data_IF_558925976177
#
_entry.id   IF_558925976177
#
_cell.length_a   1.000
_cell.length_b   1.000
_cell.length_c   1.000
_cell.angle_alpha   90.00
_cell.angle_beta   90.00
_cell.angle_gamma   90.00
#
_symmetry.space_group_name_H-M   'P 1'
#
loop_
_entity.id
_entity.type
_entity.pdbx_description
1 polymer ?
#
# COMPACT_ATOMS: atom_id res chain seq x y z
N UNK A 1 -66.87 25.28 2.85
CA UNK A 1 -66.52 23.65 3.31
C UNK A 1 -65.65 23.02 2.27
N UNK A 2 -65.19 22.12 2.97
CA UNK A 2 -64.19 21.66 2.58
C UNK A 2 -64.53 19.65 1.92
N UNK A 3 -64.43 19.47 0.89
CA UNK A 3 -65.20 18.35 0.13
C UNK A 3 -64.48 16.89 0.72
N UNK A 4 -65.23 16.15 2.03
CA UNK A 4 -65.16 14.46 2.47
C UNK A 4 -64.46 13.83 1.28
N UNK A 5 -64.83 13.86 0.47
CA UNK A 5 -64.40 12.88 -0.84
C UNK A 5 -63.24 12.95 -1.02
N UNK A 6 -62.22 14.15 -1.43
CA UNK A 6 -61.15 13.91 -1.42
C UNK A 6 -60.14 13.48 -0.10
N UNK A 7 -60.59 13.60 0.46
CA UNK A 7 -59.92 12.88 1.96
C UNK A 7 -59.83 11.70 1.86
N UNK A 8 -61.14 10.85 1.37
CA UNK A 8 -60.85 9.32 1.40
C UNK A 8 -59.89 8.84 -0.03
N UNK A 9 -60.14 9.84 -1.10
CA UNK A 9 -59.37 9.84 -2.28
C UNK A 9 -58.04 9.62 -1.95
N UNK A 10 -57.32 10.53 -1.15
CA UNK A 10 -55.89 10.71 -0.95
C UNK A 10 -55.86 9.75 0.44
N UNK A 11 -56.57 9.00 1.10
CA UNK A 11 -55.74 8.00 2.19
C UNK A 11 -55.71 6.99 1.37
N UNK A 12 -56.45 6.54 0.68
CA UNK A 12 -56.50 5.13 -0.48
C UNK A 12 -55.31 5.13 -1.37
N UNK A 13 -54.90 6.54 -2.45
CA UNK A 13 -54.38 7.07 -2.64
C UNK A 13 -52.71 6.25 -2.29
N UNK A 14 -52.61 6.99 -0.57
CA UNK A 14 -51.11 7.16 -0.12
C UNK A 14 -51.43 5.58 0.47
N UNK A 15 -52.46 4.58 0.60
CA UNK A 15 -52.19 3.36 1.13
C UNK A 15 -51.69 2.81 0.01
N UNK A 16 -52.12 2.73 -0.63
CA UNK A 16 -51.61 2.14 -2.83
C UNK A 16 -50.04 2.49 -2.64
N UNK A 17 -49.32 3.72 -2.45
CA UNK A 17 -48.44 4.18 -2.48
C UNK A 17 -47.54 3.94 -1.69
N UNK A 18 -47.90 3.67 -0.32
CA UNK A 18 -46.83 3.19 0.55
C UNK A 18 -47.10 1.51 0.39
N UNK A 19 -47.60 0.38 -0.11
CA UNK A 19 -47.68 -0.62 -0.13
C UNK A 19 -46.55 -0.98 -1.71
N UNK A 20 -46.84 -0.31 -2.54
CA UNK A 20 -45.83 -0.05 -3.77
C UNK A 20 -44.20 0.06 -3.42
N UNK A 21 -44.23 1.14 -2.63
CA UNK A 21 -42.45 1.58 -1.56
C UNK A 21 -42.24 0.28 -1.17
N UNK A 22 -43.00 -0.21 -0.08
CA UNK A 22 -42.32 -1.18 0.67
C UNK A 22 -42.16 -2.41 -0.34
N UNK A 23 -42.86 -2.61 -1.46
CA UNK A 23 -42.69 -4.49 -2.13
C UNK A 23 -41.37 -3.68 -3.00
N UNK A 24 -40.86 -2.51 -3.67
CA UNK A 24 -39.61 -2.54 -4.50
C UNK A 24 -38.72 -2.20 -3.41
N UNK A 25 -38.82 -1.57 -2.04
CA UNK A 25 -37.77 -2.18 -1.22
C UNK A 25 -37.37 -3.67 -0.63
N UNK A 26 -38.60 -4.69 -0.44
CA UNK A 26 -38.73 -6.24 -0.22
C UNK A 26 -37.73 -6.79 -1.35
N UNK A 27 -37.83 -5.82 -2.69
CA UNK A 27 -37.50 -6.72 -3.62
C UNK A 27 -35.90 -6.46 -4.29
N UNK A 28 -35.42 -5.15 -4.11
CA UNK A 28 -34.40 -4.47 -4.48
C UNK A 28 -33.26 -3.85 -3.09
N UNK A 29 -33.69 -4.08 -2.24
CA UNK A 29 -33.04 -3.49 -0.88
C UNK A 29 -31.47 -4.19 -0.52
N UNK A 30 -31.68 -5.87 -1.06
CA UNK A 30 -30.84 -6.81 -1.19
C UNK A 30 -29.83 -6.60 -1.78
N UNK A 31 -29.92 -6.11 -3.07
CA UNK A 31 -28.88 -5.44 -4.36
C UNK A 31 -28.52 -4.26 -3.48
N UNK A 32 -28.92 -3.18 -3.10
CA UNK A 32 -28.27 -1.84 -2.25
C UNK A 32 -27.54 -2.64 -1.21
N UNK A 33 -27.64 -4.00 -0.12
CA UNK A 33 -26.56 -3.99 0.58
C UNK A 33 -25.69 -4.78 0.18
N UNK A 34 -26.03 -5.46 -0.97
CA UNK A 34 -24.74 -6.05 -2.06
C UNK A 34 -23.42 -5.46 -2.75
N UNK A 35 -23.89 -4.14 -3.30
CA UNK A 35 -23.53 -3.28 -3.93
C UNK A 35 -22.27 -2.08 -2.83
N UNK A 36 -22.99 -2.18 -1.33
CA UNK A 36 -22.17 -1.68 -0.08
C UNK A 36 -21.74 -2.73 0.03
N UNK A 37 -21.78 -3.75 0.36
CA UNK A 37 -20.85 -5.26 0.38
C UNK A 37 -19.54 -5.45 -0.37
N UNK A 38 -19.92 -4.93 -2.07
CA UNK A 38 -18.63 -5.25 -3.11
C UNK A 38 -18.07 -3.42 -2.46
N UNK A 39 -18.31 -2.54 -2.08
CA UNK A 39 -17.62 -1.44 -2.11
C UNK A 39 -16.74 -1.76 -1.06
N UNK A 40 -17.08 -2.19 0.01
CA UNK A 40 -16.61 -2.19 1.54
C UNK A 40 -15.04 -3.28 1.49
N UNK A 41 -15.87 -4.42 1.07
CA UNK A 41 -14.63 -5.34 0.37
C UNK A 41 -14.00 -5.25 -0.46
N UNK A 42 -14.18 -4.38 -1.33
CA UNK A 42 -12.72 -3.77 -2.18
C UNK A 42 -11.87 -3.03 -1.69
N UNK A 43 -12.27 -1.98 -0.23
CA UNK A 43 -11.77 -1.54 0.13
C UNK A 43 -10.81 -1.83 1.23
N UNK A 44 -11.50 -2.60 2.03
CA UNK A 44 -11.00 -3.82 2.69
C UNK A 44 -9.60 -4.69 2.26
N UNK A 45 -9.80 -5.30 1.08
CA UNK A 45 -9.02 -5.69 0.16
C UNK A 45 -7.85 -5.00 -0.55
N UNK A 46 -7.87 -3.97 -0.80
CA UNK A 46 -7.50 -2.57 -1.38
C UNK A 46 -6.28 -2.17 -0.15
N UNK A 47 -6.73 -1.92 1.63
CA UNK A 47 -6.06 -1.49 2.39
C UNK A 47 -4.73 -2.47 2.99
N UNK A 48 -5.65 -3.81 3.12
CA UNK A 48 -4.82 -5.21 3.05
C UNK A 48 -3.53 -5.21 2.16
N UNK A 49 -3.92 -5.12 0.87
CA UNK A 49 -2.97 -5.04 -0.23
C UNK A 49 -1.90 -4.10 0.00
N UNK A 50 -2.17 -2.71 0.25
CA UNK A 50 -1.57 -1.84 0.42
C UNK A 50 -0.31 -1.87 1.76
N UNK A 51 -0.61 -2.14 3.10
CA UNK A 51 -0.04 -2.85 3.98
C UNK A 51 1.00 -4.00 3.79
N UNK A 52 0.73 -4.25 3.01
CA UNK A 52 1.91 -5.38 2.43
C UNK A 52 2.80 -4.89 1.56
N UNK A 53 2.81 -3.74 1.19
CA UNK A 53 3.53 -3.26 0.42
C UNK A 53 4.54 -2.51 1.06
N UNK A 54 4.15 -1.64 1.92
CA UNK A 54 4.85 -0.91 2.83
C UNK A 54 5.76 -1.86 3.77
N UNK A 55 5.26 -3.00 4.15
CA UNK A 55 5.92 -4.23 4.79
C UNK A 55 7.35 -3.95 4.70
N UNK A 56 7.45 -4.37 2.66
CA UNK A 56 8.62 -4.82 1.79
C UNK A 56 9.88 -3.78 2.02
N UNK A 57 9.36 -2.50 2.25
CA UNK A 57 10.15 -1.03 1.93
C UNK A 57 10.25 -1.10 3.66
N UNK A 58 9.71 -1.26 4.92
CA UNK A 58 9.69 -1.33 6.50
C UNK A 58 11.11 -2.21 6.52
N UNK A 59 11.02 -3.43 5.80
CA UNK A 59 11.56 -4.32 6.26
C UNK A 59 13.24 -4.06 5.96
N UNK A 60 13.26 -3.43 4.58
CA UNK A 60 14.19 -3.33 3.65
C UNK A 60 15.30 -2.20 4.79
N UNK A 61 15.03 -0.87 4.70
CA UNK A 61 15.24 -0.01 5.68
C UNK A 61 15.46 0.13 7.39
N UNK A 62 14.56 -0.87 7.63
CA UNK A 62 15.23 -1.62 8.84
C UNK A 62 16.60 -2.29 8.95
N UNK A 63 17.24 -3.20 7.61
CA UNK A 63 17.99 -4.00 7.36
C UNK A 63 19.06 -3.37 7.24
N UNK A 64 18.97 -2.12 6.81
CA UNK A 64 20.04 -1.29 6.18
C UNK A 64 20.58 -0.32 7.46
N UNK A 65 19.71 0.28 8.33
CA UNK A 65 19.95 0.43 10.13
C UNK A 65 20.15 -0.31 10.56
N UNK A 66 20.19 -1.64 10.69
CA UNK A 66 20.74 -2.42 11.38
C UNK A 66 22.03 -2.73 11.18
N UNK A 67 22.21 -2.90 9.73
CA UNK A 67 23.61 -2.85 9.15
C UNK A 67 24.60 -1.60 9.69
N UNK A 68 24.17 -0.30 9.57
CA UNK A 68 25.06 0.59 10.20
C UNK A 68 24.86 0.74 11.81
N UNK A 69 23.96 0.29 12.55
CA UNK A 69 24.27 0.31 13.67
C UNK A 69 25.63 -0.82 14.57
N UNK A 70 26.07 -2.08 13.37
CA UNK A 70 26.96 -2.63 14.07
C UNK A 70 28.32 -1.71 14.63
N UNK A 71 28.64 -2.03 15.23
CA UNK A 71 30.12 -1.22 15.96
C UNK A 71 31.30 -1.82 15.03
N UNK A 72 31.26 -2.39 14.68
CA UNK A 72 32.68 -2.65 13.38
C UNK A 72 33.09 -2.53 12.56
N UNK A 73 33.53 -1.43 11.91
CA UNK A 73 33.50 -1.39 10.58
C UNK A 73 33.78 -2.85 9.18
N UNK A 74 34.09 -3.85 10.23
CA UNK A 74 34.59 -5.02 9.90
C UNK A 74 33.14 -5.97 8.97
N UNK A 75 32.04 -5.76 10.58
CA UNK A 75 30.55 -6.18 10.71
C UNK A 75 29.53 -5.57 9.91
N UNK A 76 29.91 -4.19 9.60
CA UNK A 76 29.25 -3.15 9.00
C UNK A 76 29.33 -3.62 7.57
N UNK A 77 30.95 -3.77 6.97
CA UNK A 77 30.96 -4.05 6.03
C UNK A 77 30.47 -5.54 5.28
N UNK A 78 30.48 -6.34 6.48
CA UNK A 78 29.62 -7.46 5.55
C UNK A 78 28.41 -7.58 5.66
N UNK A 79 27.76 -6.98 6.99
CA UNK A 79 26.40 -6.60 6.56
C UNK A 79 25.28 -5.79 5.61
N UNK A 80 26.41 -5.06 5.01
CA UNK A 80 25.85 -4.07 4.14
C UNK A 80 26.43 -4.73 2.26
N UNK A 81 27.16 -5.51 2.47
CA UNK A 81 27.59 -6.47 1.26
C UNK A 81 26.52 -7.55 1.05
N UNK A 82 25.77 -8.17 1.96
CA UNK A 82 24.88 -8.81 2.24
C UNK A 82 23.66 -8.82 1.93
N UNK A 83 23.14 -7.12 1.93
CA UNK A 83 22.08 -6.60 1.13
C UNK A 83 21.47 -7.02 -0.04
N UNK A 84 20.64 -7.43 -0.47
CA UNK A 84 20.15 -7.21 -2.11
C UNK A 84 20.25 -6.01 -2.64
N UNK A 85 20.89 -5.96 -3.71
CA UNK A 85 21.38 -4.99 -4.62
C UNK A 85 19.87 -5.08 -5.89
N UNK A 86 18.66 -5.02 -5.42
CA UNK A 86 17.33 -5.15 -6.04
C UNK A 86 16.54 -3.70 -6.01
N UNK A 87 16.39 -3.36 -7.37
CA UNK A 87 15.30 -1.98 -7.83
C UNK A 87 16.58 -0.75 -6.80
N UNK A 88 15.73 0.44 -6.79
CA UNK A 88 16.07 1.60 -7.03
C UNK A 88 16.31 1.65 -5.45
N UNK A 89 16.39 0.91 -4.12
CA UNK A 89 16.25 0.77 -3.23
C UNK A 89 18.23 -0.02 -3.03
N UNK A 90 18.03 -0.78 -3.79
CA UNK A 90 19.69 -1.30 -4.02
C UNK A 90 20.95 -0.62 -4.46
N UNK A 91 20.36 0.90 -5.14
CA UNK A 91 21.27 1.62 -5.16
C UNK A 91 21.66 2.36 -4.07
N UNK A 92 21.30 2.98 -2.87
CA UNK A 92 21.21 3.16 -1.57
C UNK A 92 22.15 2.17 -0.44
N UNK A 93 22.00 1.28 -1.11
CA UNK A 93 22.61 -0.01 -0.25
C UNK A 93 24.29 -0.05 -0.54
N UNK A 94 24.28 0.07 -2.22
CA UNK A 94 25.76 -0.05 -2.64
C UNK A 94 26.76 1.20 -2.32
N UNK A 95 25.67 2.63 -2.21
CA UNK A 95 26.63 3.97 -1.90
C UNK A 95 26.65 3.63 -0.43
N UNK A 96 26.48 3.10 0.67
CA UNK A 96 26.25 2.80 1.38
C UNK A 96 27.69 2.18 1.66
N UNK A 97 27.60 1.17 1.30
CA UNK A 97 28.98 -0.04 1.68
C UNK A 97 30.21 0.61 0.67
N UNK A 98 29.81 1.05 -0.34
CA UNK A 98 31.23 2.11 -0.97
C UNK A 98 31.58 3.18 0.25
N UNK A 99 30.69 3.87 0.90
CA UNK A 99 31.20 4.65 1.99
C UNK A 99 32.21 4.17 2.82
N UNK A 100 31.31 3.21 3.23
CA UNK A 100 31.70 1.93 4.44
C UNK A 100 33.33 1.59 3.99
N UNK A 101 33.78 0.85 2.50
CA UNK A 101 34.68 0.78 1.88
C UNK A 101 35.56 1.70 1.74
N UNK A 102 35.70 3.19 1.47
CA UNK A 102 36.35 4.07 0.99
C UNK A 102 36.63 4.22 2.73
N UNK A 103 36.43 4.88 4.31
CA UNK A 103 36.58 4.44 5.37
C UNK A 103 37.67 3.71 5.70
N UNK A 104 37.27 2.53 5.62
CA UNK A 104 38.13 1.34 5.81
C UNK A 104 39.48 1.65 5.08
N UNK A 105 39.73 2.02 4.17
CA UNK A 105 40.66 2.40 3.32
C UNK A 105 40.66 1.61 1.96
N UNK A 106 39.87 0.76 1.45
CA UNK A 106 39.65 0.01 0.21
C UNK A 106 39.30 0.92 -0.50
N UNK A 107 40.03 2.00 -1.16
CA UNK A 107 39.33 3.04 -2.08
C UNK A 107 39.21 2.15 -3.39
N UNK A 108 40.00 0.86 -4.04
CA UNK A 108 39.66 0.21 -4.91
C UNK A 108 38.54 -0.82 -5.14
N UNK A 109 37.83 -1.12 -3.76
CA UNK A 109 36.82 -1.77 -3.75
C UNK A 109 35.65 -0.39 -3.58
N UNK A 110 36.04 0.28 -3.01
CA UNK A 110 34.54 1.36 -3.08
C UNK A 110 34.49 2.19 -4.62
N UNK A 111 35.32 2.28 -5.53
CA UNK A 111 35.43 2.55 -6.63
C UNK A 111 34.84 1.31 -7.61
N UNK A 112 35.02 0.22 -7.56
CA UNK A 112 34.10 -0.96 -7.97
C UNK A 112 32.72 -1.02 -7.61
N UNK A 113 32.11 -0.56 -6.58
CA UNK A 113 30.86 -0.53 -6.07
C UNK A 113 30.19 0.41 -6.31
N UNK A 114 30.90 1.34 -6.72
CA UNK A 114 30.36 3.20 -7.55
C UNK A 114 30.39 2.70 -8.83
N UNK A 115 30.99 2.31 -9.32
CA UNK A 115 31.16 1.64 -11.00
C UNK A 115 30.10 0.85 -11.15
N UNK A 116 29.95 0.14 -10.21
CA UNK A 116 28.51 -0.86 -10.64
C UNK A 116 27.45 -0.44 -10.80
N UNK A 117 27.15 0.46 -9.41
CA UNK A 117 25.77 1.40 -9.86
C UNK A 117 26.11 2.10 -11.07
N UNK A 118 27.12 2.79 -11.35
CA UNK A 118 27.18 3.83 -12.25
C UNK A 118 26.83 3.45 -13.83
N UNK A 119 27.30 1.81 -14.12
CA UNK A 119 26.90 1.19 -14.89
C UNK A 119 25.66 0.68 -15.61
N UNK A 120 24.67 0.94 -14.42
CA UNK A 120 23.27 0.53 -14.36
C UNK A 120 22.77 1.81 -14.70
N UNK A 121 22.07 1.75 -16.05
CA UNK A 121 21.76 2.96 -16.28
C UNK A 121 19.68 2.95 -16.19
N UNK A 122 19.60 1.65 -15.75
CA UNK A 122 18.01 1.50 -15.71
C UNK A 122 17.55 1.58 -13.84
N UNK A 123 18.78 1.42 -12.84
CA UNK A 123 18.45 1.34 -11.67
C UNK A 123 17.67 -0.07 -11.28
N UNK A 124 18.17 -1.04 -12.25
CA UNK A 124 17.80 -2.33 -11.98
C UNK A 124 18.85 -3.52 -11.12
N UNK A 125 19.56 -2.83 -10.47
CA UNK A 125 20.22 -3.26 -9.35
C UNK A 125 19.20 -3.57 -8.18
#
# INVERSE_FOLDING_TARGET
MANTNDSFIDEVAEALRRDRINLWFRRWGWLLGLVILLIVGAAAFNQWQTSRRESADEARGDALLSALETQSAEDRLSALSALPRAGDDGVIAALLLAGEQSQNGDAPAAAETLNAVASDPDGRY
#
